data_IF_834345000293
#
_entry.id   IF_834345000293
#
_cell.length_a   1.000
_cell.length_b   1.000
_cell.length_c   1.000
_cell.angle_alpha   90.00
_cell.angle_beta   90.00
_cell.angle_gamma   90.00
#
_symmetry.space_group_name_H-M   'P 1'
#
loop_
_entity.id
_entity.type
_entity.pdbx_description
1 polymer ?
#
# COMPACT_ATOMS: atom_id res chain seq x y z
N UNK A 1 19.21 34.76 13.48
CA UNK A 1 19.17 34.32 11.71
C UNK A 1 18.73 32.71 11.71
N UNK A 2 18.18 32.52 11.05
CA UNK A 2 17.26 31.32 11.05
C UNK A 2 18.13 30.46 10.19
N UNK A 3 18.63 29.40 10.21
CA UNK A 3 19.66 28.90 9.79
C UNK A 3 18.74 28.02 8.94
N UNK A 4 18.94 27.85 7.50
CA UNK A 4 17.94 27.19 6.71
C UNK A 4 18.75 25.43 6.65
N UNK A 5 18.64 25.62 7.50
CA UNK A 5 18.61 23.47 7.65
C UNK A 5 18.32 23.11 6.29
N UNK A 6 19.52 22.13 6.26
CA UNK A 6 19.31 21.46 4.89
C UNK A 6 18.86 20.13 5.11
N UNK A 7 18.18 19.43 4.10
CA UNK A 7 17.51 18.05 4.55
C UNK A 7 17.33 16.99 3.44
N UNK A 8 17.61 16.16 3.82
CA UNK A 8 17.25 15.11 2.84
C UNK A 8 16.26 14.27 3.03
N UNK A 9 16.19 13.70 2.26
CA UNK A 9 14.61 12.57 2.10
C UNK A 9 15.35 10.98 1.74
N UNK A 10 15.44 10.21 2.44
CA UNK A 10 16.12 8.76 2.44
C UNK A 10 14.85 7.77 2.59
N UNK A 11 14.56 7.15 0.89
CA UNK A 11 13.70 6.11 1.08
C UNK A 11 14.33 4.81 1.52
N UNK A 12 13.80 3.65 2.20
CA UNK A 12 14.73 2.26 1.95
C UNK A 12 13.29 1.66 2.32
N UNK A 13 13.80 0.51 2.22
CA UNK A 13 12.74 -0.78 2.20
C UNK A 13 14.01 -1.93 3.18
N UNK A 14 13.37 -3.40 3.77
CA UNK A 14 13.95 -3.91 4.22
C UNK A 14 13.48 -5.66 4.02
N UNK A 15 14.20 -6.58 3.65
CA UNK A 15 14.10 -7.68 3.65
C UNK A 15 13.67 -8.40 4.92
N UNK A 16 13.00 -9.50 4.80
CA UNK A 16 12.97 -10.46 5.58
C UNK A 16 13.97 -11.11 6.45
N UNK A 17 15.63 -10.85 5.79
CA UNK A 17 16.25 -11.37 6.63
C UNK A 17 17.41 -10.02 7.87
N UNK A 18 16.45 -8.97 7.68
CA UNK A 18 16.51 -7.72 8.16
C UNK A 18 17.74 -7.14 7.18
N UNK A 19 18.18 -7.46 6.01
CA UNK A 19 18.84 -6.51 5.18
C UNK A 19 18.15 -5.24 4.76
N UNK A 20 18.92 -3.92 5.34
CA UNK A 20 18.52 -2.61 4.36
C UNK A 20 18.66 -2.48 3.73
N UNK A 21 17.96 -2.22 2.16
CA UNK A 21 18.32 -1.77 0.97
C UNK A 21 17.88 -0.14 0.83
N UNK A 22 19.15 0.87 1.04
CA UNK A 22 18.79 2.53 1.02
C UNK A 22 18.34 2.72 -0.77
N UNK A 23 17.01 3.50 -1.40
CA UNK A 23 17.05 3.83 -2.35
C UNK A 23 17.47 4.82 -2.92
N UNK A 24 18.45 5.60 -2.22
CA UNK A 24 18.75 6.97 -2.35
C UNK A 24 18.68 8.21 -1.59
N UNK A 25 18.96 9.29 -1.81
CA UNK A 25 18.89 10.30 -0.74
C UNK A 25 18.77 11.20 -1.67
N UNK A 26 17.79 11.92 -0.94
CA UNK A 26 17.04 12.98 -2.20
C UNK A 26 17.15 14.61 -1.78
N UNK A 27 17.15 15.47 -2.57
CA UNK A 27 16.35 17.14 -1.25
C UNK A 27 15.06 16.82 -1.60
N UNK A 28 14.66 16.55 -2.34
CA UNK A 28 13.18 16.89 -2.65
C UNK A 28 12.21 15.51 -2.03
N UNK A 29 11.09 15.47 -1.02
CA UNK A 29 10.24 14.62 -0.39
C UNK A 29 9.69 13.44 -1.48
N UNK A 30 8.95 14.92 -2.69
CA UNK A 30 8.09 14.54 -3.38
C UNK A 30 8.90 13.12 -4.64
N UNK A 31 10.49 13.30 -4.58
CA UNK A 31 11.11 12.27 -5.56
C UNK A 31 11.54 11.36 -4.84
N UNK A 32 11.79 11.58 -3.34
CA UNK A 32 11.89 10.07 -2.39
C UNK A 32 10.70 9.50 -2.85
N UNK A 33 9.51 9.80 -2.43
CA UNK A 33 8.13 8.81 -2.44
C UNK A 33 7.98 8.50 -3.64
N UNK A 34 8.32 9.03 -5.00
CA UNK A 34 8.08 8.07 -6.23
C UNK A 34 9.29 7.40 -6.73
N UNK A 35 10.30 7.84 -5.96
CA UNK A 35 11.59 6.35 -6.02
C UNK A 35 11.32 5.07 -5.33
N UNK A 36 10.64 5.69 -4.18
CA UNK A 36 9.61 4.35 -3.03
C UNK A 36 8.90 3.44 -3.98
N UNK A 37 7.38 4.47 -4.37
CA UNK A 37 6.84 3.75 -5.17
C UNK A 37 6.62 3.14 -6.47
N UNK A 38 7.50 3.66 -7.06
CA UNK A 38 8.20 2.97 -8.32
C UNK A 38 8.84 1.54 -7.89
N UNK A 39 9.48 1.46 -6.82
CA UNK A 39 10.54 0.14 -6.39
C UNK A 39 9.70 -1.05 -5.84
N UNK A 40 8.48 -0.10 -5.36
CA UNK A 40 7.71 -1.23 -4.96
C UNK A 40 6.52 -2.09 -5.56
N UNK A 41 6.75 -1.55 -6.77
CA UNK A 41 6.14 -2.15 -7.71
C UNK A 41 6.66 -3.44 -7.96
N UNK A 42 7.53 -3.72 -7.92
CA UNK A 42 8.88 -4.70 -7.94
C UNK A 42 9.30 -5.31 -6.89
N UNK A 43 8.23 -5.63 -6.01
CA UNK A 43 8.09 -6.04 -4.71
C UNK A 43 7.85 -7.91 -4.93
N UNK A 44 7.15 -8.22 -5.86
CA UNK A 44 6.61 -9.32 -6.28
C UNK A 44 8.04 -10.12 -6.20
N UNK A 45 9.26 -9.46 -7.00
CA UNK A 45 10.43 -10.16 -7.34
C UNK A 45 11.50 -10.40 -5.87
N UNK A 46 10.94 -9.88 -4.72
CA UNK A 46 12.40 -9.78 -3.41
C UNK A 46 10.84 -9.89 -2.10
N UNK A 47 11.93 -10.53 -1.15
CA UNK A 47 11.21 -10.52 -0.27
C UNK A 47 11.40 -9.73 1.18
N UNK A 48 10.50 -8.85 0.79
CA UNK A 48 10.32 -7.62 1.02
C UNK A 48 9.33 -7.58 2.80
N UNK A 49 9.70 -7.19 3.86
CA UNK A 49 8.69 -7.16 5.16
C UNK A 49 8.74 -5.52 5.23
N UNK A 50 9.24 -4.62 4.98
CA UNK A 50 8.80 -2.83 5.33
C UNK A 50 9.71 -2.21 4.62
N UNK A 51 9.39 -0.82 4.58
CA UNK A 51 9.85 0.18 4.09
C UNK A 51 9.55 1.37 4.60
N UNK A 52 10.55 2.76 4.64
CA UNK A 52 10.54 3.67 4.98
C UNK A 52 10.54 4.91 4.00
N UNK A 53 10.49 5.93 4.68
CA UNK A 53 10.77 7.13 4.41
C UNK A 53 11.44 8.14 5.38
N UNK A 54 12.35 8.38 5.82
CA UNK A 54 13.67 9.36 6.72
C UNK A 54 13.68 10.60 6.16
N UNK A 55 13.21 11.65 7.00
CA UNK A 55 14.23 12.87 7.16
C UNK A 55 15.60 12.63 7.30
N UNK A 56 16.71 13.48 6.90
CA UNK A 56 17.83 13.75 7.79
C UNK A 56 18.25 15.17 7.48
N UNK A 57 18.32 15.91 8.66
CA UNK A 57 18.88 17.12 8.54
C UNK A 57 20.40 16.83 8.74
N UNK A 58 20.85 17.99 7.61
CA UNK A 58 22.78 17.79 6.98
C UNK A 58 23.25 18.86 8.18
N UNK A 59 24.57 17.82 8.57
CA UNK A 59 25.64 18.81 9.17
C UNK A 59 24.53 18.85 11.05
N UNK A 60 23.96 17.87 11.35
CA UNK A 60 23.21 17.77 12.69
C UNK A 60 23.71 16.44 13.11
N UNK A 61 23.80 16.30 14.23
CA UNK A 61 24.67 15.38 14.76
C UNK A 61 23.84 15.33 15.93
N UNK A 62 23.20 13.61 16.57
CA UNK A 62 22.29 13.48 17.44
C UNK A 62 20.96 12.86 17.09
N UNK A 63 20.12 11.57 18.06
CA UNK A 63 18.77 11.47 17.48
C UNK A 63 17.73 12.53 16.68
N UNK A 64 17.58 13.86 17.35
CA UNK A 64 16.88 15.16 16.93
C UNK A 64 17.65 15.46 15.35
N UNK A 65 18.69 14.51 14.78
CA UNK A 65 18.78 14.92 13.21
C UNK A 65 18.29 13.91 11.81
N UNK A 66 17.31 13.22 12.74
CA UNK A 66 16.66 12.00 11.82
C UNK A 66 15.19 12.58 12.21
N UNK A 67 14.00 12.11 11.23
CA UNK A 67 12.79 12.36 11.40
C UNK A 67 12.16 10.78 10.82
N UNK A 68 11.86 9.88 11.05
CA UNK A 68 10.77 9.18 10.57
C UNK A 68 9.40 9.78 9.65
N UNK A 69 9.72 10.02 8.78
CA UNK A 69 7.85 10.43 8.07
C UNK A 69 6.74 9.35 7.34
N UNK A 70 7.21 8.36 7.02
CA UNK A 70 6.37 7.25 6.99
C UNK A 70 7.43 5.83 7.16
N UNK A 71 6.47 4.63 7.67
CA UNK A 71 6.82 3.03 7.56
C UNK A 71 5.22 2.52 6.87
N UNK A 72 5.98 1.26 6.08
CA UNK A 72 4.88 0.57 5.95
C UNK A 72 5.31 -0.92 6.05
N UNK A 73 4.44 -1.91 5.72
CA UNK A 73 4.77 -3.53 6.05
C UNK A 73 4.11 -3.70 4.70
N UNK A 74 5.14 -4.89 4.58
CA UNK A 74 3.84 -5.46 3.21
C UNK A 74 3.90 -6.75 4.04
N UNK A 75 2.16 -7.17 3.41
CA UNK A 75 1.73 -7.90 3.71
C UNK A 75 1.23 -9.00 2.32
N UNK A 76 0.57 -10.29 2.53
CA UNK A 76 -0.25 -10.55 1.54
C UNK A 76 -1.32 -9.75 0.76
N UNK A 77 -1.37 -9.81 -0.50
CA UNK A 77 -3.28 -8.85 -0.39
C UNK A 77 -3.89 -9.79 -0.30
N UNK A 78 -4.81 -9.39 0.50
CA UNK A 78 -6.31 -10.06 0.35
C UNK A 78 -6.89 -10.50 -0.66
N UNK A 79 -6.77 -9.56 -1.44
CA UNK A 79 -7.26 -10.31 -3.18
C UNK A 79 -6.86 -10.95 -3.85
N UNK A 80 -5.38 -10.63 -4.39
CA UNK A 80 -4.12 -11.36 -4.97
C UNK A 80 -3.33 -12.42 -4.61
N UNK A 81 -3.40 -12.40 -3.00
CA UNK A 81 -2.65 -13.09 -2.43
C UNK A 81 -1.17 -13.26 -2.74
N UNK A 82 -0.82 -12.51 -3.52
CA UNK A 82 0.67 -11.86 -3.42
C UNK A 82 1.24 -11.34 -2.56
N UNK A 83 2.51 -11.06 -2.64
CA UNK A 83 3.33 -10.39 -1.35
C UNK A 83 3.65 -8.97 -1.77
N UNK A 84 2.53 -7.89 -1.75
CA UNK A 84 2.49 -6.82 -2.57
C UNK A 84 1.72 -5.92 -2.24
N UNK A 85 1.41 -5.95 -0.22
CA UNK A 85 -0.20 -5.31 0.12
C UNK A 85 0.70 -4.63 1.08
N UNK A 86 1.32 -3.08 0.70
CA UNK A 86 1.46 -2.31 1.14
C UNK A 86 1.10 -1.28 2.52
N UNK A 87 1.22 -1.36 3.74
CA UNK A 87 0.43 -1.15 4.56
C UNK A 87 0.74 0.14 5.50
N UNK A 88 0.11 1.38 5.48
CA UNK A 88 1.14 2.79 6.58
C UNK A 88 -0.18 2.55 7.62
N UNK A 89 -0.41 2.44 8.61
CA UNK A 89 -0.26 1.84 10.24
C UNK A 89 -0.94 3.58 10.82
N UNK A 90 0.05 4.24 10.14
CA UNK A 90 0.04 5.92 11.13
C UNK A 90 -1.37 6.49 10.28
N UNK A 91 -0.59 6.47 9.03
CA UNK A 91 -1.83 7.15 7.87
C UNK A 91 -2.96 6.02 7.39
N UNK A 92 -2.99 5.17 7.95
CA UNK A 92 -4.88 4.26 7.69
C UNK A 92 -4.85 3.90 6.68
N UNK A 93 -3.97 3.69 5.51
CA UNK A 93 -3.63 3.53 4.21
C UNK A 93 -2.95 2.11 3.99
N UNK A 94 -3.46 1.84 2.56
CA UNK A 94 -2.82 0.67 2.13
C UNK A 94 -3.32 0.06 1.21
N UNK A 95 -1.96 -0.03 -0.01
CA UNK A 95 -2.38 -0.36 -1.41
C UNK A 95 -1.56 -1.73 -2.05
N UNK A 96 -2.14 -2.41 -2.84
CA UNK A 96 -1.46 -3.31 -3.68
C UNK A 96 -0.76 -2.97 -4.99
N UNK A 97 0.58 -2.73 -4.92
CA UNK A 97 1.38 -2.85 -6.13
C UNK A 97 1.85 -3.84 -6.92
N UNK A 98 0.85 -4.75 -6.90
CA UNK A 98 1.11 -6.36 -7.89
C UNK A 98 0.99 -5.63 -8.94
N UNK A 99 1.20 -6.37 -10.35
CA UNK A 99 1.29 -5.41 -11.39
C UNK A 99 -0.47 -5.83 -12.12
N UNK A 100 -0.56 -6.93 -11.46
CA UNK A 100 -2.34 -7.17 -12.04
C UNK A 100 -3.39 -7.02 -10.89
N UNK A 101 -3.06 -6.49 -10.12
CA UNK A 101 -4.20 -5.72 -8.74
C UNK A 101 -3.33 -4.70 -8.68
N UNK A 102 -4.50 -4.24 -7.97
CA UNK A 102 -4.28 -2.36 -7.30
C UNK A 102 -5.54 -1.83 -5.76
N UNK A 103 -5.86 -3.43 -5.25
CA UNK A 103 -6.69 -3.35 -4.32
C UNK A 103 -5.83 -2.49 -2.97
N UNK A 104 -7.26 -1.49 -2.69
CA UNK A 104 -6.40 -0.25 -1.76
C UNK A 104 -7.55 -0.10 -0.17
N UNK A 105 -6.92 0.58 0.26
CA UNK A 105 -7.51 0.56 1.84
C UNK A 105 -7.34 2.04 2.16
N UNK A 106 -8.08 3.58 2.05
CA UNK A 106 -7.95 4.42 2.45
C UNK A 106 -8.70 5.45 3.52
N UNK A 107 -8.12 6.43 4.30
CA UNK A 107 -9.39 6.98 4.85
C UNK A 107 -10.10 7.38 3.96
N UNK A 108 -11.31 7.79 4.17
CA UNK A 108 -12.61 8.66 3.41
C UNK A 108 -12.42 9.91 3.32
N UNK A 109 -12.36 10.58 2.22
CA UNK A 109 -12.31 12.02 2.13
C UNK A 109 -13.30 12.87 2.34
N UNK A 110 -14.46 12.81 3.27
CA UNK A 110 -14.88 13.32 3.93
C UNK A 110 -15.34 13.32 4.91
N UNK A 111 -15.44 12.02 5.41
CA UNK A 111 -15.65 11.39 7.26
C UNK A 111 -14.43 10.27 7.27
N UNK A 112 -13.18 10.96 8.41
CA UNK A 112 -12.19 10.41 8.93
C UNK A 112 -12.78 9.28 9.89
N UNK A 113 -13.72 8.79 10.14
CA UNK A 113 -14.27 7.76 11.27
C UNK A 113 -14.69 7.05 10.13
N UNK A 114 -14.71 6.90 8.79
CA UNK A 114 -14.93 5.43 7.82
C UNK A 114 -13.34 5.67 6.60
N UNK A 115 -13.23 4.56 7.26
CA UNK A 115 -12.25 3.84 6.03
C UNK A 115 -12.66 3.10 4.94
N UNK A 116 -12.36 3.62 3.76
CA UNK A 116 -13.15 3.03 2.15
C UNK A 116 -11.77 1.85 2.01
N UNK A 117 -12.21 0.23 1.39
CA UNK A 117 -11.83 0.19 0.78
C UNK A 117 -12.14 -0.44 -0.58
N UNK A 118 -11.43 -0.50 -1.78
CA UNK A 118 -11.80 -0.92 -3.13
C UNK A 118 -11.01 -2.20 -3.85
N UNK A 119 -11.08 -2.41 -4.67
CA UNK A 119 -10.40 -3.37 -6.13
C UNK A 119 -10.72 -2.45 -7.38
N UNK A 120 -10.47 -1.99 -7.94
CA UNK A 120 -10.55 -1.21 -9.68
C UNK A 120 -10.97 -1.91 -10.49
N UNK A 121 -10.05 -3.40 -10.91
CA UNK A 121 -10.57 -4.50 -11.41
C UNK A 121 -12.44 -4.61 -11.99
N UNK A 122 -13.08 -4.77 -10.78
CA UNK A 122 -14.60 -4.62 -10.88
C UNK A 122 -15.00 -3.48 -10.35
N UNK A 123 -14.63 -2.50 -9.71
CA UNK A 123 -15.64 -1.14 -9.09
C UNK A 123 -15.86 -1.88 -8.02
N UNK A 124 -15.20 -2.70 -7.25
CA UNK A 124 -15.72 -2.92 -5.70
C UNK A 124 -15.22 -1.83 -4.80
N UNK A 125 -15.93 -1.26 -3.93
CA UNK A 125 -15.71 -0.13 -3.36
C UNK A 125 -16.91 -0.72 -1.95
N UNK A 126 -16.00 -0.73 -0.84
CA UNK A 126 -16.62 -1.06 0.84
C UNK A 126 -16.49 0.37 1.77
N UNK A 127 -17.23 0.72 2.52
CA UNK A 127 -16.78 1.44 3.72
C UNK A 127 -17.22 0.65 4.86
N UNK A 128 -16.24 0.93 5.84
CA UNK A 128 -15.71 0.34 6.91
C UNK A 128 -15.64 1.23 8.15
N UNK A 129 -15.94 0.82 9.27
CA UNK A 129 -15.09 0.99 10.72
C UNK A 129 -13.56 1.48 10.94
N UNK A 130 -12.87 0.52 10.48
CA UNK A 130 -11.27 0.01 10.87
C UNK A 130 -10.70 -0.35 9.96
N UNK A 131 -9.39 -0.26 9.62
CA UNK A 131 -8.57 -1.07 8.38
C UNK A 131 -9.06 -2.48 9.19
N UNK A 132 -9.18 -3.29 9.82
CA UNK A 132 -9.01 -4.56 10.26
C UNK A 132 -10.49 -5.04 9.73
N UNK A 133 -11.56 -4.74 9.51
CA UNK A 133 -12.91 -4.43 8.17
C UNK A 133 -12.50 -4.25 7.24
N UNK A 134 -12.09 -3.02 7.07
CA UNK A 134 -11.48 -3.00 5.72
C UNK A 134 -11.03 -4.18 4.83
N UNK A 135 -9.92 -4.82 5.72
CA UNK A 135 -8.88 -6.02 4.85
C UNK A 135 -9.92 -7.36 5.25
N UNK A 136 -10.63 -7.55 6.02
CA UNK A 136 -11.77 -8.56 6.09
C UNK A 136 -12.43 -8.30 4.58
N UNK A 137 -13.26 -7.06 4.22
CA UNK A 137 -13.96 -6.83 3.19
C UNK A 137 -13.43 -7.08 2.22
N UNK A 138 -12.05 -6.68 1.70
CA UNK A 138 -10.84 -7.56 0.69
C UNK A 138 -10.67 -9.11 1.13
N UNK A 139 -10.69 -9.76 2.09
CA UNK A 139 -10.15 -11.14 1.97
C UNK A 139 -11.96 -11.91 1.43
N UNK A 140 -12.57 -11.64 1.99
CA UNK A 140 -13.97 -12.09 1.26
C UNK A 140 -13.84 -11.77 -0.23
N UNK A 141 -13.38 -10.46 -0.81
CA UNK A 141 -13.71 -10.57 -2.00
C UNK A 141 -13.10 -11.24 -2.43
N UNK A 142 -11.27 -11.67 -1.84
CA UNK A 142 -10.54 -12.64 -2.84
C UNK A 142 -10.81 -13.91 -2.49
N UNK A 143 -10.88 -14.09 -1.47
CA UNK A 143 -12.21 -15.74 -1.68
C UNK A 143 -12.95 -16.08 -2.32
N UNK A 144 -13.98 -15.43 -2.34
CA UNK A 144 -15.19 -15.57 -3.59
C UNK A 144 -14.55 -15.07 -5.14
N UNK A 145 -13.53 -14.83 -5.38
CA UNK A 145 -12.33 -14.73 -6.71
C UNK A 145 -12.06 -16.22 -6.75
N UNK A 146 -11.20 -16.45 -5.87
CA UNK A 146 -10.98 -17.84 -5.59
C UNK A 146 -11.30 -19.07 -5.98
N UNK A 147 -12.99 -19.10 -5.58
CA UNK A 147 -14.35 -19.67 -5.59
C UNK A 147 -14.29 -19.98 -6.74
N UNK A 148 -14.46 -18.89 -7.65
CA UNK A 148 -15.07 -18.58 -8.82
C UNK A 148 -14.11 -19.56 -9.79
N UNK A 149 -12.68 -19.41 -9.44
CA UNK A 149 -11.23 -20.12 -10.44
C UNK A 149 -10.56 -19.12 -10.61
N UNK A 150 -11.28 -17.47 -10.48
CA UNK A 150 -10.53 -16.41 -10.79
C UNK A 150 -9.06 -16.46 -10.10
N UNK A 151 -7.97 -17.60 -10.99
CA UNK A 151 -6.60 -17.54 -10.88
C UNK A 151 -5.85 -17.25 -11.92
N UNK A 152 -4.81 -16.67 -11.95
CA UNK A 152 -3.93 -15.82 -12.24
C UNK A 152 -4.26 -15.59 -13.72
N UNK A 153 -4.17 -14.85 -14.53
CA UNK A 153 -5.23 -14.45 -16.02
C UNK A 153 -6.34 -14.54 -16.38
N UNK A 154 -7.16 -13.70 -16.50
CA UNK A 154 -7.80 -13.61 -17.61
C UNK A 154 -8.91 -12.44 -17.54
N UNK A 155 -8.37 -11.74 -18.46
CA UNK A 155 -9.60 -10.04 -18.61
C UNK A 155 -11.02 -10.53 -18.81
N UNK A 156 -11.43 -11.62 -19.07
CA UNK A 156 -13.04 -11.95 -18.92
C UNK A 156 -13.54 -12.38 -18.10
N UNK A 157 -13.04 -12.81 -16.70
CA UNK A 157 -13.80 -13.11 -15.29
C UNK A 157 -13.92 -12.54 -14.09
N UNK A 158 -13.39 -11.13 -14.72
CA UNK A 158 -13.85 -10.05 -14.52
C UNK A 158 -14.98 -9.27 -14.40
N UNK A 159 -15.75 -9.61 -15.80
CA UNK A 159 -16.82 -9.31 -16.31
C UNK A 159 -17.96 -9.95 -15.62
N UNK A 160 -17.52 -11.58 -15.82
CA UNK A 160 -18.89 -12.20 -14.63
C UNK A 160 -18.91 -11.70 -13.29
N UNK A 161 -18.17 -11.61 -12.50
CA UNK A 161 -18.56 -11.42 -10.80
C UNK A 161 -19.03 -9.41 -11.31
N UNK A 162 -18.80 -8.80 -12.09
CA UNK A 162 -19.60 -7.78 -12.47
C UNK A 162 -21.06 -7.81 -12.52
N UNK A 163 -21.56 -9.03 -13.27
CA UNK A 163 -22.59 -9.47 -13.54
C UNK A 163 -23.35 -9.97 -12.01
N UNK A 164 -22.80 -10.89 -11.54
CA UNK A 164 -23.29 -11.04 -10.21
C UNK A 164 -23.09 -10.23 -8.70
N UNK A 165 -23.15 -9.68 -8.84
CA UNK A 165 -22.65 -8.15 -8.41
C UNK A 165 -23.71 -7.49 -7.98
N UNK A 166 -23.95 -7.15 -9.41
CA UNK A 166 -24.97 -5.75 -9.73
C UNK A 166 -26.43 -6.65 -9.50
N UNK A 167 -26.49 -7.86 -9.61
CA UNK A 167 -27.83 -9.47 -9.41
C UNK A 167 -28.13 -9.23 -7.58
N UNK A 168 -27.03 -9.14 -7.46
CA UNK A 168 -27.23 -9.61 -5.61
C UNK A 168 -27.23 -7.97 -5.04
N UNK A 169 -27.15 -6.61 -5.93
CA UNK A 169 -27.77 -5.28 -5.34
C UNK A 169 -29.24 -4.99 -5.83
N UNK A 170 -29.77 -5.22 -6.26
CA UNK A 170 -31.40 -5.62 -6.16
C UNK A 170 -32.17 -6.41 -5.51
N UNK A 171 -32.29 -7.03 -4.89
CA UNK A 171 -32.57 -7.59 -3.82
C UNK A 171 -32.78 -7.01 -2.50
#
# INVERSE_FOLDING_TARGET
MVEDIQRVFVPSVTEEDGGTIGLGCFSSEKVAWEVLRTFLKRSEEMLLSSSSVVIWDVDRVGEEAMTVLATMECKDCPVCSRRTFWIDLENFSALCHGSACSAWIEENTVDPEIIDCGWPTIRFLKQSKSIEEAVKELYKLGDRLKAAGVGEQVSGSAEQLMQEHFEQSND
#
